data_IF_360571649939
#
_entry.id   IF_360571649939
#
_cell.length_a   1.000
_cell.length_b   1.000
_cell.length_c   1.000
_cell.angle_alpha   90.00
_cell.angle_beta   90.00
_cell.angle_gamma   90.00
#
_symmetry.space_group_name_H-M   'P 1'
#
loop_
_entity.id
_entity.type
_entity.pdbx_description
1 polymer ?
#
# COMPACT_ATOMS: atom_id res chain seq x y z
N UNK A 1 -29.69 22.00 -1.23
CA UNK A 1 -29.59 21.44 0.09
C UNK A 1 -29.53 19.98 -0.48
N UNK A 2 -28.63 19.44 -0.80
CA UNK A 2 -27.98 18.32 -1.59
C UNK A 2 -27.35 17.69 -0.26
N UNK A 3 -27.59 15.88 0.25
CA UNK A 3 -27.14 15.67 1.02
C UNK A 3 -26.00 14.70 0.69
N UNK A 4 -24.43 14.40 0.92
CA UNK A 4 -23.04 14.12 0.91
C UNK A 4 -23.90 12.66 1.14
N UNK A 5 -24.04 11.78 0.68
CA UNK A 5 -23.78 9.98 1.36
C UNK A 5 -21.98 9.77 1.11
N UNK A 6 -21.47 9.77 2.27
CA UNK A 6 -19.95 9.18 2.34
C UNK A 6 -20.44 7.46 2.60
N UNK A 7 -19.82 6.95 1.79
CA UNK A 7 -19.46 5.61 1.62
C UNK A 7 -18.63 5.30 2.96
N UNK A 8 -19.19 4.73 3.84
CA UNK A 8 -18.47 3.82 5.14
C UNK A 8 -17.22 4.11 5.44
N UNK A 9 -17.23 4.92 6.44
CA UNK A 9 -15.76 4.70 7.09
C UNK A 9 -15.77 3.50 8.05
N UNK A 10 -15.28 2.22 7.31
CA UNK A 10 -15.27 1.21 7.67
C UNK A 10 -13.95 1.38 9.37
N UNK A 11 -14.84 0.93 10.50
CA UNK A 11 -13.76 0.88 11.32
C UNK A 11 -12.75 0.28 11.76
N UNK A 12 -11.86 0.58 11.35
CA UNK A 12 -10.40 -0.48 11.45
C UNK A 12 -10.38 -0.98 12.95
N UNK A 13 -10.85 -1.92 12.91
CA UNK A 13 -10.41 -3.14 14.28
C UNK A 13 -9.28 -3.23 15.05
N UNK A 14 -9.31 -1.85 16.38
CA UNK A 14 -7.87 -2.09 17.10
C UNK A 14 -7.10 -3.68 17.54
N UNK A 15 -7.94 -4.42 16.83
CA UNK A 15 -7.59 -6.01 17.10
C UNK A 15 -6.30 -6.45 16.12
N UNK A 16 -6.15 -5.65 15.05
CA UNK A 16 -4.75 -5.97 14.11
C UNK A 16 -3.79 -5.39 14.75
N UNK A 17 -3.53 -4.94 15.75
CA UNK A 17 -1.88 -4.60 16.53
C UNK A 17 -1.60 -6.02 16.91
N UNK A 18 -1.14 -6.62 15.98
CA UNK A 18 -0.58 -8.24 16.14
C UNK A 18 1.32 -7.47 16.92
N UNK A 19 0.78 -7.34 18.26
CA UNK A 19 2.43 -7.60 18.69
C UNK A 19 2.82 -8.93 19.01
N UNK A 20 4.03 -9.09 17.73
CA UNK A 20 4.74 -10.14 17.66
C UNK A 20 5.67 -10.81 18.74
N UNK A 21 4.77 -11.26 19.68
CA UNK A 21 5.83 -12.10 20.29
C UNK A 21 5.66 -13.43 19.54
N UNK A 22 7.49 -13.92 19.57
CA UNK A 22 7.15 -15.39 19.03
C UNK A 22 8.07 -15.82 20.15
N UNK A 23 7.24 -16.92 20.79
CA UNK A 23 7.88 -18.04 21.81
C UNK A 23 8.63 -19.10 21.27
N UNK A 24 10.23 -18.77 21.07
CA UNK A 24 10.44 -20.33 20.88
C UNK A 24 10.83 -20.69 21.83
N UNK A 25 9.87 -21.82 22.06
CA UNK A 25 9.98 -23.20 22.76
C UNK A 25 10.38 -24.65 21.72
N UNK A 26 11.64 -25.03 21.85
CA UNK A 26 12.71 -25.75 21.03
C UNK A 26 11.64 -26.94 20.40
N UNK A 27 12.45 -27.76 19.32
CA UNK A 27 13.27 -28.65 18.88
C UNK A 27 13.07 -28.46 17.34
N UNK A 28 14.65 -29.13 16.98
CA UNK A 28 15.19 -28.72 15.66
C UNK A 28 14.18 -29.94 14.35
N UNK A 29 13.41 -29.30 13.87
CA UNK A 29 12.53 -30.22 12.99
C UNK A 29 12.95 -29.42 11.40
N UNK A 30 13.88 -30.19 11.24
CA UNK A 30 14.14 -30.01 9.64
C UNK A 30 13.98 -28.87 9.08
N UNK A 31 14.34 -27.99 8.81
CA UNK A 31 14.66 -26.78 7.87
C UNK A 31 14.74 -26.74 6.52
N UNK A 32 14.02 -28.07 6.07
CA UNK A 32 13.24 -27.84 4.21
C UNK A 32 12.79 -26.21 3.80
N UNK A 33 12.66 -25.29 4.36
CA UNK A 33 12.56 -24.37 4.00
C UNK A 33 13.27 -23.76 2.51
N UNK A 34 12.14 -23.79 1.41
CA UNK A 34 12.45 -23.76 0.03
C UNK A 34 13.57 -22.31 0.54
N UNK A 35 14.75 -22.38 0.21
CA UNK A 35 16.00 -21.34 0.16
C UNK A 35 15.33 -20.15 -0.47
N UNK A 36 15.34 -19.07 0.37
CA UNK A 36 14.28 -17.57 -0.07
C UNK A 36 15.10 -17.11 -1.27
N UNK A 37 14.95 -17.44 -2.43
CA UNK A 37 15.11 -16.84 -3.65
C UNK A 37 15.78 -15.46 -3.29
N UNK A 38 17.00 -15.29 -4.18
CA UNK A 38 17.64 -13.56 -4.05
C UNK A 38 16.61 -12.73 -4.56
N UNK A 39 16.24 -11.75 -3.75
CA UNK A 39 15.17 -10.98 -4.82
C UNK A 39 16.10 -9.88 -5.45
N UNK A 40 15.52 -9.61 -6.91
CA UNK A 40 15.99 -9.31 -7.68
C UNK A 40 15.18 -8.20 -7.72
N UNK A 41 16.04 -6.86 -7.77
CA UNK A 41 15.38 -5.35 -7.78
C UNK A 41 15.68 -4.86 -9.25
N UNK A 42 14.96 -4.57 -9.81
CA UNK A 42 15.45 -3.75 -11.09
C UNK A 42 15.17 -3.91 -12.27
N UNK A 43 14.16 -5.10 -12.22
CA UNK A 43 13.73 -6.18 -13.52
C UNK A 43 12.81 -5.37 -14.77
N UNK A 44 12.50 -4.22 -13.96
CA UNK A 44 11.39 -3.33 -15.31
C UNK A 44 12.03 -1.95 -15.36
N UNK A 45 13.59 -1.76 -15.06
CA UNK A 45 14.12 -0.65 -15.72
C UNK A 45 13.94 -0.39 -16.74
N UNK A 46 13.66 1.05 -17.25
CA UNK A 46 13.46 1.28 -18.52
C UNK A 46 12.36 1.17 -19.12
N UNK A 47 11.21 -0.04 -18.54
CA UNK A 47 9.85 -0.38 -18.78
C UNK A 47 8.95 0.81 -18.61
N UNK A 48 9.03 1.53 -17.37
CA UNK A 48 8.54 2.65 -16.75
C UNK A 48 8.29 3.99 -18.20
N UNK A 49 7.28 4.39 -18.70
CA UNK A 49 7.31 5.76 -19.20
C UNK A 49 6.06 6.72 -18.27
N UNK A 50 6.98 7.92 -18.29
CA UNK A 50 6.11 8.66 -17.61
C UNK A 50 5.58 10.02 -18.68
N UNK A 51 4.57 9.84 -19.09
CA UNK A 51 4.25 11.37 -19.27
C UNK A 51 4.69 12.16 -19.34
N UNK A 52 4.91 13.25 -20.79
CA UNK A 52 5.72 14.29 -20.54
C UNK A 52 5.17 15.74 -19.71
N UNK A 53 3.78 15.29 -19.61
CA UNK A 53 3.11 16.44 -18.46
C UNK A 53 2.96 15.96 -17.12
N UNK A 54 3.45 14.80 -16.72
CA UNK A 54 3.18 13.80 -15.40
C UNK A 54 3.15 15.68 -14.37
N UNK A 55 4.41 16.48 -14.51
CA UNK A 55 4.16 17.14 -12.92
C UNK A 55 3.60 18.65 -13.63
N UNK A 56 3.11 18.48 -14.88
CA UNK A 56 2.08 20.00 -15.36
C UNK A 56 0.65 19.74 -14.14
N UNK A 57 0.23 21.64 -14.01
CA UNK A 57 -0.81 21.47 -12.96
C UNK A 57 -2.22 20.93 -13.05
N UNK A 58 -2.54 20.10 -12.18
CA UNK A 58 -4.39 20.09 -12.43
C UNK A 58 -5.22 20.97 -12.85
N UNK A 59 -5.95 20.78 -13.87
CA UNK A 59 -6.53 21.63 -14.25
C UNK A 59 -7.94 22.04 -13.03
N UNK A 60 -8.16 23.30 -12.50
CA UNK A 60 -8.91 23.95 -11.76
C UNK A 60 -9.87 23.25 -11.13
N UNK A 61 -10.58 22.69 -11.57
CA UNK A 61 -12.41 21.57 -11.78
C UNK A 61 -11.53 20.81 -10.70
N UNK A 62 -10.88 20.09 -11.20
CA UNK A 62 -9.90 18.95 -10.38
C UNK A 62 -9.51 19.08 -8.90
N UNK A 63 -8.69 20.08 -8.92
CA UNK A 63 -8.16 21.12 -7.78
C UNK A 63 -9.42 21.50 -6.56
N UNK A 64 -10.68 21.29 -7.50
CA UNK A 64 -11.59 21.74 -6.38
C UNK A 64 -12.04 21.16 -5.45
N UNK A 65 -11.83 19.82 -6.55
CA UNK A 65 -12.79 18.60 -6.24
C UNK A 65 -11.52 18.31 -4.83
N UNK A 66 -10.70 18.65 -4.91
CA UNK A 66 -9.57 17.96 -3.88
C UNK A 66 -9.95 18.65 -2.86
N UNK A 67 -10.02 20.22 -2.82
CA UNK A 67 -9.77 21.05 -1.91
C UNK A 67 -10.95 21.31 -1.14
N UNK A 68 -12.47 20.73 -2.05
CA UNK A 68 -13.52 20.91 -1.23
C UNK A 68 -14.05 22.01 -1.17
N UNK A 69 -13.77 22.99 -2.69
CA UNK A 69 -14.46 24.41 -3.16
C UNK A 69 -15.50 24.46 -3.96
#
# INVERSE_FOLDING_TARGET
MQKANVPGAGAIDPAHRTDGSIRSDGEPADQSAPASLPVRFGVLQGQVRIADDFDAPLPDYLLDAFEGR
#
